data_IF_149680630919
#
_entry.id   IF_149680630919
#
_cell.length_a   1.000
_cell.length_b   1.000
_cell.length_c   1.000
_cell.angle_alpha   90.00
_cell.angle_beta   90.00
_cell.angle_gamma   90.00
#
_symmetry.space_group_name_H-M   'P 1'
#
loop_
_entity.id
_entity.type
_entity.pdbx_description
1 polymer ?
#
# COMPACT_ATOMS: atom_id res chain seq x y z
N UNK A 1 5.36 -6.39 12.05
CA UNK A 1 6.02 -5.61 11.07
C UNK A 1 5.54 -4.05 11.24
N UNK A 2 6.31 -3.23 11.69
CA UNK A 2 5.81 -1.91 12.03
C UNK A 2 6.08 -1.58 10.26
N UNK A 3 5.27 -0.79 9.67
CA UNK A 3 4.89 -0.32 8.14
C UNK A 3 5.80 1.24 8.11
N UNK A 4 6.90 1.58 7.78
CA UNK A 4 7.27 2.88 7.47
C UNK A 4 6.55 3.82 7.94
N UNK A 5 6.29 4.45 8.61
CA UNK A 5 5.64 5.53 8.83
C UNK A 5 6.24 7.04 8.98
N UNK A 6 5.89 7.56 7.32
CA UNK A 6 7.04 9.33 7.68
C UNK A 6 5.73 10.16 8.45
N UNK A 7 6.17 10.30 9.75
CA UNK A 7 5.85 11.00 10.63
C UNK A 7 6.74 12.37 10.31
N UNK A 8 7.69 12.20 9.99
CA UNK A 8 8.40 13.24 9.92
C UNK A 8 8.65 13.94 7.96
N UNK A 9 8.07 15.01 7.82
CA UNK A 9 7.85 15.45 6.62
C UNK A 9 9.56 15.80 6.15
N UNK A 10 11.07 16.16 6.90
CA UNK A 10 12.43 16.03 6.71
C UNK A 10 12.58 14.60 6.44
N UNK A 11 11.98 13.13 6.52
CA UNK A 11 12.36 12.24 6.16
C UNK A 11 11.81 11.80 5.00
N UNK A 12 12.64 11.78 3.55
CA UNK A 12 12.74 10.62 2.44
C UNK A 12 13.20 9.63 2.50
N UNK A 13 11.39 9.10 2.15
CA UNK A 13 11.20 7.62 2.10
C UNK A 13 11.49 7.34 0.43
N UNK A 14 11.94 6.08 0.24
CA UNK A 14 11.78 5.60 -1.09
C UNK A 14 11.05 4.56 -1.30
N UNK A 15 9.61 5.40 -1.90
CA UNK A 15 8.63 4.25 -2.58
C UNK A 15 8.83 3.97 -4.28
N UNK A 16 10.15 3.81 -5.15
CA UNK A 16 10.36 3.40 -5.95
C UNK A 16 11.15 2.20 -5.69
N UNK A 17 10.73 0.85 -5.67
CA UNK A 17 11.55 -0.30 -5.11
C UNK A 17 12.38 -0.72 -6.09
N UNK A 18 11.87 -1.42 -7.61
CA UNK A 18 12.44 -1.74 -8.74
C UNK A 18 12.52 -0.53 -9.95
N UNK A 19 13.37 0.39 -10.25
CA UNK A 19 13.28 1.08 -11.62
C UNK A 19 13.11 0.61 -12.60
N UNK A 20 13.43 -0.92 -12.80
CA UNK A 20 13.18 -1.85 -13.91
C UNK A 20 11.72 -2.26 -14.06
N UNK A 21 10.93 -2.12 -13.00
CA UNK A 21 9.58 -2.41 -12.79
C UNK A 21 8.62 -1.63 -12.87
N UNK A 22 7.51 -1.71 -13.21
CA UNK A 22 6.42 -0.99 -13.15
C UNK A 22 6.20 -0.74 -11.38
N UNK A 23 5.68 0.63 -11.28
CA UNK A 23 5.72 1.09 -10.01
C UNK A 23 4.37 1.60 -9.99
N UNK A 24 3.19 0.98 -8.85
CA UNK A 24 1.50 1.19 -8.68
C UNK A 24 2.18 1.87 -7.41
N UNK A 25 1.63 3.07 -7.80
CA UNK A 25 1.25 3.60 -6.35
C UNK A 25 -0.28 4.16 -5.88
N UNK A 26 -0.83 3.40 -4.46
CA UNK A 26 -1.98 3.18 -4.29
C UNK A 26 -2.36 3.93 -2.96
N UNK A 27 -2.72 5.22 -3.27
CA UNK A 27 -3.03 5.89 -2.28
C UNK A 27 -4.65 5.22 -1.16
N UNK A 28 -4.92 5.37 -0.04
CA UNK A 28 -5.68 4.47 0.04
C UNK A 28 -5.72 5.09 1.83
N UNK A 29 -7.31 4.49 2.10
CA UNK A 29 -7.53 4.92 3.50
C UNK A 29 -8.42 3.88 3.95
N UNK A 30 -8.21 3.06 5.54
CA UNK A 30 -9.22 2.41 6.08
C UNK A 30 -10.73 2.81 6.03
N UNK A 31 -11.19 4.09 6.01
CA UNK A 31 -12.69 3.98 6.05
C UNK A 31 -13.04 4.64 4.57
N UNK A 32 -12.35 4.19 3.39
CA UNK A 32 -12.71 4.39 2.18
C UNK A 32 -12.99 3.48 1.71
N UNK A 33 -14.55 2.97 1.26
CA UNK A 33 -15.01 1.76 0.74
C UNK A 33 -14.96 1.51 -0.95
N UNK A 34 -14.40 2.18 -1.80
CA UNK A 34 -14.00 2.41 -2.95
C UNK A 34 -12.90 1.63 -2.97
N UNK A 35 -11.97 2.23 -2.31
CA UNK A 35 -10.57 1.42 -1.78
C UNK A 35 -10.29 0.17 -1.73
N UNK A 36 -11.29 -0.36 -1.04
CA UNK A 36 -11.34 -2.19 -0.58
C UNK A 36 -12.11 -2.42 -2.01
N UNK A 37 -12.77 -2.65 -2.23
CA UNK A 37 -13.36 -2.96 -3.81
C UNK A 37 -12.44 -2.97 -4.75
N UNK A 38 -11.31 -2.33 -4.13
CA UNK A 38 -10.47 -2.31 -5.94
C UNK A 38 -9.12 -3.27 -5.27
N UNK A 39 -9.42 -3.43 -3.85
CA UNK A 39 -8.28 -4.88 -3.46
C UNK A 39 -8.45 -5.86 -4.30
N UNK A 40 -9.05 -6.79 -4.52
CA UNK A 40 -9.38 -7.85 -5.31
C UNK A 40 -8.95 -7.79 -6.98
N UNK A 41 -9.06 -6.43 -7.67
CA UNK A 41 -8.36 -6.46 -8.49
C UNK A 41 -7.41 -5.82 -8.80
N UNK A 42 -6.65 -5.39 -7.95
CA UNK A 42 -5.10 -5.19 -7.74
C UNK A 42 -4.09 -6.33 -7.30
N UNK A 43 -4.97 -7.33 -6.67
CA UNK A 43 -4.28 -8.63 -6.37
C UNK A 43 -4.03 -9.60 -7.81
N UNK A 44 -5.44 -9.56 -8.46
CA UNK A 44 -5.43 -10.18 -9.14
C UNK A 44 -4.51 -9.71 -10.81
N UNK A 45 -3.93 -8.30 -10.74
CA UNK A 45 -3.23 -7.56 -11.69
C UNK A 45 -1.67 -7.85 -11.24
N UNK A 46 -1.52 -7.65 -9.90
CA UNK A 46 -0.19 -7.86 -9.39
C UNK A 46 0.29 -9.46 -9.41
N UNK A 47 -0.64 -10.39 -9.42
CA UNK A 47 -0.22 -12.08 -9.57
C UNK A 47 0.03 -12.32 -10.95
N UNK A 48 -0.85 -11.41 -12.64
CA UNK A 48 -0.05 -11.90 -13.16
C UNK A 48 0.71 -10.89 -14.01
N UNK A 49 1.24 -10.37 -13.07
CA UNK A 49 2.07 -9.26 -13.38
C UNK A 49 3.19 -9.10 -12.60
N UNK A 50 3.88 -10.08 -11.26
CA UNK A 50 4.80 -9.74 -10.18
C UNK A 50 6.21 -9.80 -10.70
N UNK A 51 6.33 -10.30 -11.59
CA UNK A 51 7.83 -10.23 -11.84
C UNK A 51 8.43 -8.59 -12.84
N UNK A 52 6.87 -8.15 -12.69
CA UNK A 52 7.11 -6.79 -13.46
C UNK A 52 6.43 -5.79 -12.64
N UNK A 53 5.82 -6.00 -12.19
CA UNK A 53 4.94 -4.75 -10.87
C UNK A 53 5.26 -5.35 -9.21
N UNK A 54 5.43 -4.02 -9.21
CA UNK A 54 5.56 -3.55 -8.02
C UNK A 54 4.32 -2.64 -7.75
N UNK A 55 3.76 -3.15 -5.97
CA UNK A 55 2.56 -2.34 -5.84
C UNK A 55 3.03 -1.58 -4.29
N UNK A 56 2.95 -0.60 -4.03
CA UNK A 56 3.06 0.20 -3.04
C UNK A 56 1.97 1.11 -2.77
N UNK A 57 1.69 0.59 -0.88
CA UNK A 57 0.35 1.21 -0.49
C UNK A 57 0.45 2.90 0.32
N UNK A 58 -0.27 3.69 0.29
CA UNK A 58 0.05 5.13 0.87
C UNK A 58 -1.00 5.32 2.11
N UNK A 59 -1.08 5.02 2.83
CA UNK A 59 -1.77 5.23 3.28
C UNK A 59 -1.98 7.24 4.11
N UNK A 60 -3.76 7.55 3.66
CA UNK A 60 -3.95 8.90 3.97
C UNK A 60 -4.98 8.70 5.03
N UNK A 61 -5.13 7.95 6.01
CA UNK A 61 -5.53 7.84 7.70
C UNK A 61 -4.70 8.83 8.29
N UNK A 62 -5.52 9.34 8.99
CA UNK A 62 -5.00 10.07 10.27
C UNK A 62 -4.17 9.85 11.58
N UNK A 63 -3.48 10.16 11.96
CA UNK A 63 -2.39 9.19 12.99
C UNK A 63 -3.33 8.50 13.96
N UNK A 64 -4.46 9.03 14.47
CA UNK A 64 -5.11 7.93 15.59
C UNK A 64 -6.08 6.83 14.60
N UNK A 65 -6.03 7.07 13.55
CA UNK A 65 -6.33 5.50 12.49
C UNK A 65 -5.63 4.77 12.01
N UNK A 66 -4.19 5.00 12.14
CA UNK A 66 -3.44 4.06 11.28
C UNK A 66 -3.42 3.26 11.73
N UNK A 67 -3.85 2.49 12.87
CA UNK A 67 -3.82 1.24 12.98
C UNK A 67 -5.23 0.53 12.71
N UNK A 68 -6.26 1.10 12.36
CA UNK A 68 -7.27 0.61 11.70
C UNK A 68 -6.51 0.32 9.97
N UNK A 69 -5.67 1.23 9.34
CA UNK A 69 -4.98 0.83 8.27
C UNK A 69 -4.40 -0.55 8.34
N UNK A 70 -3.37 -0.58 9.35
CA UNK A 70 -2.44 -2.17 9.67
C UNK A 70 -3.46 -3.45 9.25
N UNK A 71 -4.23 -2.98 10.60
CA UNK A 71 -5.50 -4.18 10.43
C UNK A 71 -6.05 -4.54 8.94
N UNK A 72 -6.55 -3.31 8.25
CA UNK A 72 -7.13 -4.12 6.84
C UNK A 72 -6.08 -4.36 6.24
N UNK A 73 -4.54 -4.21 5.95
CA UNK A 73 -3.71 -4.28 5.42
C UNK A 73 -3.28 -6.21 5.59
N UNK A 74 -3.23 -6.70 7.00
CA UNK A 74 -3.37 -7.63 7.53
C UNK A 74 -4.29 -8.60 7.10
N UNK A 75 -5.56 -8.04 7.53
CA UNK A 75 -6.76 -8.64 6.94
C UNK A 75 -7.08 -9.14 5.57
N UNK A 76 -6.76 -8.07 4.85
CA UNK A 76 -6.82 -8.41 3.29
C UNK A 76 -5.68 -8.84 2.51
N UNK A 77 -5.05 -9.31 3.62
CA UNK A 77 -3.40 -9.76 2.82
C UNK A 77 -2.57 -9.08 1.69
N UNK A 78 -2.60 -8.18 1.30
CA UNK A 78 -2.06 -6.83 0.27
C UNK A 78 -0.96 -7.57 0.00
N UNK A 79 -0.79 -8.01 -1.32
CA UNK A 79 0.55 -8.21 -2.03
C UNK A 79 1.30 -6.88 -2.02
N UNK A 80 2.78 -7.00 -1.44
CA UNK A 80 3.46 -5.74 -1.81
C UNK A 80 3.37 -5.01 -0.44
N UNK A 81 2.73 -5.26 0.35
CA UNK A 81 2.53 -4.42 1.74
C UNK A 81 3.55 -4.66 2.84
N UNK A 82 4.86 -4.35 2.64
CA UNK A 82 6.10 -4.66 3.43
C UNK A 82 5.92 -3.30 4.65
#
# INVERSE_FOLDING_TARGET
>A
MELPTSANLNNKEQVIIDSKKYNLIVFSASWCGPCREEIPILKHIYNDLNAKLDIVYISIDEAKTVEAWQKLIQMEAIPGAA
#
